data_IF_506687406022
#
_entry.id   IF_506687406022
#
_cell.length_a   1.000
_cell.length_b   1.000
_cell.length_c   1.000
_cell.angle_alpha   90.00
_cell.angle_beta   90.00
_cell.angle_gamma   90.00
#
_symmetry.space_group_name_H-M   'P 1'
#
loop_
_entity.id
_entity.type
_entity.pdbx_description
1 polymer ?
#
# COMPACT_ATOMS: atom_id res chain seq x y z
N UNK A 1 72.80 41.61 -6.38
CA UNK A 1 72.41 41.84 -4.88
C UNK A 1 70.50 42.01 -4.61
N UNK A 2 70.17 42.74 -5.32
CA UNK A 2 68.94 43.57 -5.41
C UNK A 2 67.76 42.63 -5.94
N UNK A 3 67.95 41.76 -7.33
CA UNK A 3 67.19 40.50 -7.28
C UNK A 3 66.51 39.52 -6.71
N UNK A 4 67.69 39.07 -5.48
CA UNK A 4 67.58 37.78 -4.85
C UNK A 4 66.35 37.88 -3.95
N UNK A 5 66.48 39.71 -2.96
CA UNK A 5 65.69 39.90 -1.77
C UNK A 5 64.35 39.97 -2.22
N UNK A 6 64.07 40.18 -3.56
CA UNK A 6 62.26 40.30 -3.72
C UNK A 6 61.58 39.11 -4.15
N UNK A 7 62.35 37.87 -4.49
CA UNK A 7 62.15 36.56 -4.30
C UNK A 7 61.95 36.08 -3.35
N UNK A 8 62.52 36.52 -2.53
CA UNK A 8 62.23 35.72 -0.83
C UNK A 8 61.05 35.70 -0.23
N UNK A 9 60.77 37.32 -0.07
CA UNK A 9 59.48 38.32 -0.07
C UNK A 9 58.53 37.80 -0.79
N UNK A 10 58.03 37.29 -1.58
CA UNK A 10 56.90 36.88 -2.65
C UNK A 10 56.78 35.09 -2.25
N UNK A 11 57.61 34.71 -1.52
CA UNK A 11 57.73 32.79 -1.35
C UNK A 11 56.93 33.29 0.23
N UNK A 12 57.32 33.73 1.00
CA UNK A 12 56.96 34.06 2.09
C UNK A 12 55.44 34.52 2.25
N UNK A 13 55.10 35.65 1.65
CA UNK A 13 53.58 36.05 1.35
C UNK A 13 53.35 34.82 0.78
N UNK A 14 53.47 34.11 -0.13
CA UNK A 14 52.22 33.23 -0.54
C UNK A 14 52.11 31.97 0.50
N UNK A 15 53.35 31.74 1.45
CA UNK A 15 52.78 31.04 2.61
C UNK A 15 52.40 30.78 3.63
N UNK A 16 52.27 32.32 4.12
CA UNK A 16 51.28 33.51 4.75
C UNK A 16 50.39 32.63 4.69
N UNK A 17 50.04 33.28 2.89
CA UNK A 17 48.64 33.19 2.73
C UNK A 17 48.21 31.45 2.46
N UNK A 18 48.83 31.06 1.99
CA UNK A 18 48.19 29.19 1.87
C UNK A 18 47.81 29.20 3.45
N UNK A 19 48.66 29.24 4.59
CA UNK A 19 48.77 29.26 5.98
C UNK A 19 47.63 29.66 6.75
N UNK A 20 46.84 31.15 6.25
CA UNK A 20 45.73 31.95 6.58
C UNK A 20 44.81 31.05 6.18
N UNK A 21 44.78 31.12 4.72
CA UNK A 21 43.53 29.94 4.06
C UNK A 21 43.14 29.11 4.59
N UNK A 22 44.19 28.08 5.09
CA UNK A 22 44.12 26.75 5.88
C UNK A 22 43.74 27.02 7.67
N UNK A 23 44.12 27.70 7.94
CA UNK A 23 43.90 27.86 9.42
C UNK A 23 42.08 28.86 9.52
N UNK A 24 41.69 29.76 8.48
CA UNK A 24 40.24 29.67 8.39
C UNK A 24 39.64 28.80 7.82
N UNK A 25 40.19 27.87 7.16
CA UNK A 25 39.20 26.46 6.77
C UNK A 25 38.44 25.29 7.94
N UNK A 26 40.10 25.51 9.11
CA UNK A 26 39.78 25.20 9.84
C UNK A 26 38.95 25.53 11.06
N UNK A 27 38.76 26.99 11.34
CA UNK A 27 37.62 27.92 12.17
C UNK A 27 36.19 28.08 11.54
N UNK A 28 36.56 27.80 10.34
CA UNK A 28 35.06 27.35 9.55
C UNK A 28 34.93 25.72 9.74
N UNK A 29 33.85 25.38 11.02
CA UNK A 29 34.31 24.43 10.93
C UNK A 29 32.74 24.08 10.35
N UNK A 30 32.99 23.57 8.95
CA UNK A 30 31.95 23.11 7.93
C UNK A 30 31.85 21.40 9.00
N UNK A 31 30.70 22.15 9.77
CA UNK A 31 29.86 20.91 10.52
C UNK A 31 29.21 20.31 8.84
N UNK A 32 30.14 19.32 8.66
CA UNK A 32 29.34 18.51 7.64
C UNK A 32 28.29 17.62 8.44
N UNK A 33 26.92 18.22 8.37
CA UNK A 33 26.06 18.00 8.65
C UNK A 33 25.68 16.72 8.13
N UNK A 34 26.45 15.84 9.02
CA UNK A 34 26.05 13.96 9.03
C UNK A 34 24.61 14.49 9.85
N UNK A 35 23.56 14.81 8.99
CA UNK A 35 22.04 14.79 9.01
C UNK A 35 21.73 13.13 8.95
N UNK A 36 21.89 12.44 9.84
CA UNK A 36 20.78 11.33 10.35
C UNK A 36 20.14 11.97 10.67
N UNK A 37 18.77 12.48 10.18
CA UNK A 37 17.77 12.96 10.42
C UNK A 37 17.04 11.91 11.59
N UNK A 38 17.40 12.43 12.76
CA UNK A 38 17.18 12.09 14.18
C UNK A 38 15.96 12.43 14.36
N UNK A 39 14.52 12.30 12.83
CA UNK A 39 13.65 12.36 13.22
C UNK A 39 12.65 10.66 14.23
N UNK A 40 12.53 10.81 15.36
CA UNK A 40 12.46 10.05 16.67
C UNK A 40 10.68 10.10 16.16
N UNK A 41 9.31 10.54 15.17
CA UNK A 41 8.42 10.20 15.09
C UNK A 41 8.65 8.89 14.59
N UNK A 42 6.80 8.61 14.95
CA UNK A 42 7.01 6.92 14.65
C UNK A 42 6.45 6.81 12.93
N UNK A 43 7.93 6.17 12.40
CA UNK A 43 7.69 6.02 11.20
C UNK A 43 6.72 4.65 10.48
N UNK A 44 5.74 4.66 9.94
CA UNK A 44 5.30 3.74 9.03
C UNK A 44 5.20 3.85 7.71
N UNK A 45 4.93 2.59 6.91
CA UNK A 45 5.32 2.52 5.60
C UNK A 45 3.87 1.77 4.96
N UNK A 46 3.46 1.37 3.62
CA UNK A 46 2.73 0.63 3.10
C UNK A 46 3.11 0.05 1.68
N UNK A 47 3.60 -1.15 1.65
CA UNK A 47 3.88 -1.91 0.38
C UNK A 47 2.61 -2.08 -0.70
N UNK A 48 1.95 -2.12 -1.73
CA UNK A 48 0.98 -2.27 -2.76
C UNK A 48 1.10 -3.82 -3.44
N UNK A 49 0.32 -4.07 -3.85
CA UNK A 49 0.27 -5.89 -4.50
C UNK A 49 0.12 -5.72 -5.63
N UNK A 50 0.53 -4.55 -6.31
CA UNK A 50 0.09 -4.65 -8.06
C UNK A 50 -0.49 -3.27 -8.47
N UNK A 51 -1.26 -2.72 -7.69
CA UNK A 51 -2.72 -1.87 -7.29
C UNK A 51 -1.77 -0.45 -6.97
N UNK A 52 -1.53 0.54 -8.02
CA UNK A 52 -1.43 2.01 -7.54
C UNK A 52 -2.40 2.65 -6.38
N UNK A 53 -1.58 3.80 -5.71
CA UNK A 53 -2.34 4.11 -4.34
C UNK A 53 -3.40 5.30 -5.48
N UNK A 54 -3.71 5.28 -6.75
CA UNK A 54 -4.79 5.71 -7.28
C UNK A 54 -5.89 4.93 -8.11
N UNK A 55 -6.18 3.73 -7.82
CA UNK A 55 -6.99 2.94 -7.91
C UNK A 55 -8.46 3.06 -7.64
N UNK A 56 -8.85 4.24 -7.30
CA UNK A 56 -9.71 4.65 -6.62
C UNK A 56 -10.85 3.58 -5.64
N UNK A 57 -9.99 2.69 -5.08
CA UNK A 57 -10.57 1.53 -4.52
C UNK A 57 -9.46 1.28 -3.19
N UNK A 58 -9.26 0.19 -3.40
CA UNK A 58 -8.05 -0.36 -1.86
C UNK A 58 -7.11 0.05 -1.42
N UNK A 59 -5.99 0.47 -2.31
CA UNK A 59 -5.16 1.29 -2.81
C UNK A 59 -5.27 2.29 -1.98
N UNK A 60 -5.76 3.07 -2.14
CA UNK A 60 -5.67 4.40 -2.72
C UNK A 60 -6.69 4.90 -0.87
N UNK A 61 -7.70 3.73 -0.44
CA UNK A 61 -8.23 3.69 0.76
C UNK A 61 -7.26 3.54 1.76
N UNK A 62 -6.11 2.94 1.48
CA UNK A 62 -5.42 1.94 2.67
C UNK A 62 -4.55 3.83 2.77
N UNK A 63 -3.95 4.01 1.52
CA UNK A 63 -3.33 5.22 1.72
C UNK A 63 -3.77 6.39 2.15
N UNK A 64 -5.01 6.64 2.10
CA UNK A 64 -5.36 7.97 3.00
C UNK A 64 -6.25 7.51 3.93
N UNK A 65 -5.96 6.25 4.72
CA UNK A 65 -5.74 5.87 5.69
C UNK A 65 -4.70 6.64 6.96
N UNK A 66 -3.57 5.96 6.31
CA UNK A 66 -2.15 6.37 6.47
C UNK A 66 -1.93 7.87 6.51
N UNK A 67 -1.97 8.46 5.24
CA UNK A 67 -2.67 10.23 5.15
C UNK A 67 -3.07 10.55 7.10
N UNK A 68 -4.21 10.58 6.85
CA UNK A 68 -5.32 10.66 7.97
C UNK A 68 -4.57 10.12 9.40
N UNK A 69 -3.89 8.82 9.44
CA UNK A 69 -2.93 8.76 10.76
C UNK A 69 -1.61 9.59 10.96
N UNK A 70 -1.12 9.76 10.01
CA UNK A 70 -0.26 11.15 10.30
C UNK A 70 -0.43 12.34 10.52
N UNK A 71 -1.50 12.67 9.75
CA UNK A 71 -2.19 13.97 10.38
C UNK A 71 -2.40 13.37 11.52
N UNK A 72 -3.48 13.09 12.48
CA UNK A 72 -3.99 13.07 13.89
C UNK A 72 -2.57 12.10 15.12
N UNK A 73 -1.47 12.09 14.57
CA UNK A 73 -0.60 11.45 15.35
C UNK A 73 0.96 12.65 14.89
N UNK A 74 0.82 12.48 13.96
CA UNK A 74 2.24 13.15 13.58
C UNK A 74 3.21 12.89 13.06
N UNK A 75 2.77 11.25 13.19
CA UNK A 75 3.47 10.35 12.63
C UNK A 75 4.22 10.44 11.35
N UNK A 76 5.45 10.07 10.78
CA UNK A 76 5.77 9.87 9.74
C UNK A 76 5.14 8.73 8.58
N UNK A 77 4.54 8.75 7.04
CA UNK A 77 4.14 7.93 6.66
C UNK A 77 4.40 7.76 5.12
N UNK A 78 4.99 6.68 4.45
CA UNK A 78 5.70 6.65 3.19
C UNK A 78 4.77 5.61 2.50
N UNK A 79 4.93 4.90 1.16
CA UNK A 79 4.17 4.20 0.05
C UNK A 79 5.24 3.86 -0.67
N UNK A 80 5.38 2.43 -1.35
CA UNK A 80 6.03 1.72 -2.20
C UNK A 80 4.88 1.13 -3.23
N UNK A 81 4.79 1.68 -4.45
CA UNK A 81 4.05 0.97 -4.94
C UNK A 81 4.66 -0.62 -6.06
N UNK A 82 4.67 -1.56 -5.76
CA UNK A 82 5.09 -2.96 -6.33
C UNK A 82 4.27 -3.57 -7.32
N UNK A 83 4.26 -2.98 -8.97
CA UNK A 83 3.54 -3.93 -9.58
C UNK A 83 3.57 -5.22 -10.01
N UNK A 84 4.67 -5.56 -9.44
CA UNK A 84 5.12 -7.31 -9.76
C UNK A 84 5.83 -8.19 -8.14
N UNK A 85 5.20 -9.07 -7.74
CA UNK A 85 5.92 -9.98 -6.31
C UNK A 85 6.96 -10.00 -6.80
N UNK A 86 7.91 -10.09 -7.92
CA UNK A 86 9.53 -10.24 -7.82
C UNK A 86 9.57 -8.80 -6.90
N UNK A 87 9.10 -7.81 -6.58
CA UNK A 87 9.89 -6.55 -5.81
C UNK A 87 9.11 -6.29 -4.73
N UNK A 88 8.61 -7.12 -3.84
CA UNK A 88 7.83 -7.24 -3.07
C UNK A 88 9.19 -7.27 -1.93
N UNK A 89 9.63 -8.25 -1.65
CA UNK A 89 10.93 -8.51 -0.87
C UNK A 89 12.19 -7.67 -0.69
N UNK A 90 12.44 -7.25 -1.98
CA UNK A 90 13.40 -6.07 -2.55
C UNK A 90 12.98 -4.53 -1.60
N UNK A 91 11.86 -4.29 -1.66
CA UNK A 91 10.99 -3.19 -1.21
C UNK A 91 10.85 -3.43 0.62
N UNK A 92 10.40 -4.47 0.67
CA UNK A 92 10.59 -4.68 2.25
C UNK A 92 11.75 -4.06 2.60
N UNK A 93 12.65 -4.88 2.35
CA UNK A 93 14.26 -5.03 2.89
C UNK A 93 14.55 -3.44 2.91
N UNK A 94 14.18 -2.28 2.09
CA UNK A 94 14.54 -1.10 1.79
C UNK A 94 13.77 -0.23 2.73
N UNK A 95 12.74 -0.57 2.83
CA UNK A 95 12.03 -0.16 4.48
C UNK A 95 12.37 -0.31 5.15
N UNK A 96 13.05 -1.42 5.79
CA UNK A 96 13.56 -2.28 6.95
C UNK A 96 14.62 -1.24 6.99
N UNK A 97 15.72 -1.23 6.36
CA UNK A 97 16.56 -0.11 6.42
C UNK A 97 16.83 1.15 6.69
N UNK A 98 15.55 1.84 6.05
CA UNK A 98 14.97 3.31 6.43
C UNK A 98 14.80 3.11 7.94
N UNK A 99 14.80 2.40 8.54
CA UNK A 99 14.44 2.02 10.25
C UNK A 99 12.94 2.33 10.35
N UNK A 100 11.93 1.74 9.25
CA UNK A 100 10.53 1.87 9.23
C UNK A 100 9.68 1.04 10.46
N UNK A 101 9.22 1.37 11.99
CA UNK A 101 9.02 0.88 12.75
C UNK A 101 7.79 0.35 12.81
N UNK A 102 7.00 -0.20 11.32
CA UNK A 102 5.88 -0.59 11.11
C UNK A 102 5.54 -0.88 9.32
N UNK A 103 5.95 -1.55 9.30
CA UNK A 103 5.66 -2.40 7.08
C UNK A 103 4.41 -2.75 7.14
N UNK A 104 3.31 -2.50 6.32
CA UNK A 104 2.04 -2.82 6.21
C UNK A 104 2.40 -3.17 4.80
N UNK A 105 1.83 -4.63 4.69
CA UNK A 105 1.76 -4.90 3.39
C UNK A 105 -0.15 -5.04 3.10
N UNK A 106 -0.50 -4.60 1.87
CA UNK A 106 -1.68 -4.10 1.38
C UNK A 106 -2.12 -4.89 0.72
N UNK A 107 -2.51 -6.06 1.21
CA UNK A 107 -3.46 -7.30 0.24
C UNK A 107 -2.50 -8.74 0.36
N UNK A 108 -3.39 -9.73 0.53
CA UNK A 108 -3.20 -11.18 0.67
C UNK A 108 -2.28 -11.30 0.07
N UNK A 109 -1.59 -10.59 -1.35
CA UNK A 109 -0.84 -11.20 -2.46
C UNK A 109 0.74 -11.09 -1.59
N UNK A 110 0.80 -10.15 -0.47
CA UNK A 110 1.84 -10.13 -0.11
C UNK A 110 2.59 -11.10 1.21
N UNK A 111 1.50 -12.04 1.80
CA UNK A 111 1.15 -12.93 2.99
C UNK A 111 3.08 -13.90 2.87
N UNK A 112 3.15 -14.45 1.73
CA UNK A 112 4.28 -14.82 2.04
C UNK A 112 5.70 -14.17 2.04
N UNK A 113 5.78 -13.09 1.41
CA UNK A 113 6.61 -11.99 1.44
C UNK A 113 7.06 -11.40 3.11
N UNK A 114 5.53 -10.92 3.72
CA UNK A 114 5.95 -10.81 4.60
C UNK A 114 5.92 -11.63 6.19
N UNK A 115 5.48 -12.87 5.84
CA UNK A 115 5.33 -13.85 6.69
C UNK A 115 7.52 -14.33 6.75
N UNK A 116 8.14 -13.92 5.07
CA UNK A 116 9.63 -14.74 5.23
C UNK A 116 10.08 -12.98 5.85
N UNK A 117 9.89 -11.72 5.57
CA UNK A 117 10.33 -10.33 6.21
C UNK A 117 11.18 -10.89 7.68
N UNK A 118 9.23 -10.86 8.11
CA UNK A 118 8.97 -10.79 9.85
C UNK A 118 9.87 -11.95 10.75
N UNK A 119 10.49 -13.23 10.30
CA UNK A 119 11.11 -14.07 10.28
C UNK A 119 12.31 -14.08 10.15
N UNK A 120 13.31 -12.97 9.15
CA UNK A 120 14.00 -12.76 8.89
C UNK A 120 14.75 -11.36 10.16
N UNK A 121 13.26 -10.40 10.24
CA UNK A 121 14.11 -9.16 10.90
C UNK A 121 12.64 -9.43 12.19
N UNK A 122 12.89 -9.92 13.03
CA UNK A 122 12.54 -10.03 14.23
C UNK A 122 12.04 -9.10 14.89
N UNK A 123 13.08 -8.22 15.23
CA UNK A 123 12.49 -7.00 15.53
C UNK A 123 12.24 -5.60 14.89
N UNK A 124 11.59 -6.15 13.83
CA UNK A 124 10.75 -5.23 13.64
C UNK A 124 8.56 -5.56 13.02
N UNK A 125 8.09 -4.93 13.25
CA UNK A 125 6.89 -5.17 13.02
C UNK A 125 6.02 -4.86 11.64
N UNK A 126 5.20 -5.85 12.09
CA UNK A 126 4.49 -5.90 9.99
C UNK A 126 3.29 -5.99 10.40
N UNK A 127 2.49 -5.55 9.25
CA UNK A 127 0.78 -5.98 9.66
C UNK A 127 0.19 -5.76 8.18
N UNK A 128 -0.81 -7.23 7.81
CA UNK A 128 -1.16 -7.20 6.54
C UNK A 128 -2.48 -7.14 6.39
N UNK A 129 -2.82 -6.76 5.45
CA UNK A 129 -4.43 -6.47 5.50
C UNK A 129 -4.91 -7.03 4.34
N UNK A 130 -6.32 -7.56 4.79
CA UNK A 130 -7.16 -9.07 3.92
C UNK A 130 -6.22 -10.57 4.03
N UNK A 131 -5.32 -10.45 4.96
CA UNK A 131 -5.06 -11.72 5.53
C UNK A 131 -4.60 -11.98 6.76
N UNK A 132 -4.60 -13.09 7.31
CA UNK A 132 -4.36 -13.63 8.63
C UNK A 132 -3.46 -15.08 8.21
N UNK A 133 -2.94 -15.40 8.95
CA UNK A 133 -2.14 -16.56 9.46
C UNK A 133 -2.57 -17.86 10.25
N UNK A 134 -3.65 -17.36 10.72
CA UNK A 134 -4.41 -17.88 12.16
C UNK A 134 -3.70 -18.18 13.06
N UNK A 135 -3.51 -19.60 13.72
CA UNK A 135 -2.35 -19.93 14.38
C UNK A 135 -1.13 -20.16 14.27
N UNK A 136 -0.43 -19.73 12.81
CA UNK A 136 0.95 -19.30 12.45
C UNK A 136 1.14 -18.07 12.60
N UNK A 137 0.49 -16.97 13.04
CA UNK A 137 0.87 -16.20 12.69
C UNK A 137 2.36 -15.66 13.83
N UNK A 138 3.33 -15.25 12.91
CA UNK A 138 4.40 -14.81 13.51
C UNK A 138 4.26 -13.96 14.83
N UNK A 139 5.11 -13.48 15.98
CA UNK A 139 4.80 -12.80 17.17
C UNK A 139 4.86 -11.23 16.73
N UNK A 140 5.88 -10.89 15.44
CA UNK A 140 5.79 -9.57 15.23
C UNK A 140 5.07 -8.99 13.64
N UNK A 141 3.73 -10.10 13.27
CA UNK A 141 3.19 -9.30 12.50
C UNK A 141 1.83 -9.87 13.21
N UNK A 142 0.70 -8.61 12.38
CA UNK A 142 -0.88 -8.15 12.84
C UNK A 142 -1.51 -8.61 11.62
N UNK A 143 -2.46 -9.53 11.48
CA UNK A 143 -3.53 -9.82 10.28
C UNK A 143 -4.39 -8.96 10.66
N UNK A 144 -4.57 -8.23 9.32
CA UNK A 144 -6.05 -7.27 9.74
C UNK A 144 -6.85 -7.72 8.33
N UNK A 145 -8.23 -8.52 9.02
CA UNK A 145 -9.20 -9.15 8.20
C UNK A 145 -10.39 -8.05 8.46
N UNK A 146 -11.30 -8.33 7.24
CA UNK A 146 -12.84 -7.40 7.09
C UNK A 146 -13.74 -8.42 7.18
N UNK A 147 -15.29 -8.43 7.78
CA UNK A 147 -16.25 -8.68 7.31
C UNK A 147 -17.16 -8.41 6.50
N UNK A 148 -16.23 -8.55 5.07
CA UNK A 148 -16.77 -8.57 3.63
C UNK A 148 -18.07 -8.92 3.29
N UNK A 149 -18.25 -10.27 3.75
CA UNK A 149 -19.75 -10.65 3.78
C UNK A 149 -21.11 -9.81 4.17
N UNK A 150 -20.64 -9.26 5.08
CA UNK A 150 -21.53 -8.26 5.97
C UNK A 150 -21.85 -6.98 5.02
N UNK A 151 -21.00 -6.07 4.67
CA UNK A 151 -21.33 -5.21 3.50
C UNK A 151 -21.59 -5.46 2.22
N UNK A 152 -21.21 -6.14 2.01
CA UNK A 152 -21.88 -7.13 0.97
C UNK A 152 -23.38 -7.63 0.78
N UNK A 153 -23.66 -8.70 1.79
CA UNK A 153 -25.35 -8.58 2.45
C UNK A 153 -26.02 -7.86 2.21
N UNK A 154 -25.54 -6.37 2.46
CA UNK A 154 -26.29 -5.26 2.59
C UNK A 154 -26.11 -4.28 1.27
N UNK A 155 -25.64 -4.41 0.64
CA UNK A 155 -25.20 -4.36 -1.43
C UNK A 155 -26.21 -4.90 -1.98
N UNK A 156 -26.16 -6.31 -1.38
CA UNK A 156 -26.85 -7.65 -2.36
C UNK A 156 -28.58 -7.10 -2.00
N UNK A 157 -28.35 -6.87 -0.37
CA UNK A 157 -30.26 -6.84 -0.48
C UNK A 157 -30.73 -5.44 -0.83
N UNK A 158 -30.06 -4.60 -1.07
CA UNK A 158 -30.01 -3.22 -1.88
C UNK A 158 -30.84 -3.08 -3.23
N UNK A 159 -29.77 -3.95 -3.75
CA UNK A 159 -29.73 -4.29 -5.16
C UNK A 159 -31.28 -5.29 -5.45
N UNK A 160 -31.65 -6.59 -4.71
CA UNK A 160 -32.79 -6.93 -4.76
C UNK A 160 -33.61 -6.27 -4.38
N UNK A 161 -34.16 -5.29 -3.74
CA UNK A 161 -35.05 -4.10 -3.54
C UNK A 161 -34.93 -3.20 -4.84
N UNK A 162 -34.22 -2.78 -5.46
CA UNK A 162 -34.04 -1.57 -6.68
C UNK A 162 -33.90 -2.41 -7.92
N UNK A 163 -33.44 -3.74 -8.46
CA UNK A 163 -33.49 -4.11 -10.20
C UNK A 163 -34.80 -4.42 -10.34
N UNK A 164 -35.29 -3.92 -11.45
CA UNK A 164 -36.13 -3.79 -12.59
C UNK A 164 -35.81 -4.78 -13.65
N UNK A 165 -35.12 -5.56 -13.50
CA UNK A 165 -34.81 -6.98 -14.48
C UNK A 165 -35.16 -8.09 -13.63
N UNK A 166 -34.81 -7.76 -12.60
CA UNK A 166 -34.66 -9.38 -11.74
C UNK A 166 -33.55 -10.00 -11.91
N UNK A 167 -32.35 -9.76 -12.38
CA UNK A 167 -31.38 -9.97 -12.72
C UNK A 167 -30.36 -8.95 -12.36
N UNK A 168 -29.34 -9.45 -11.44
CA UNK A 168 -27.92 -8.33 -10.66
C UNK A 168 -26.94 -9.65 -10.83
N UNK A 169 -25.86 -8.40 -11.33
CA UNK A 169 -24.52 -9.05 -11.41
C UNK A 169 -23.35 -9.17 -10.01
N UNK A 170 -22.57 -9.70 -10.14
CA UNK A 170 -21.38 -9.99 -9.22
C UNK A 170 -19.95 -10.10 -10.09
N UNK A 171 -19.04 -8.55 -10.03
CA UNK A 171 -18.07 -9.12 -10.55
C UNK A 171 -16.57 -9.25 -9.86
N UNK A 172 -15.81 -10.28 -9.96
CA UNK A 172 -14.91 -10.61 -8.82
C UNK A 172 -13.49 -10.32 -9.53
N UNK A 173 -12.50 -10.03 -8.80
CA UNK A 173 -11.34 -9.85 -9.29
C UNK A 173 -10.86 -11.43 -9.40
N UNK A 174 -9.62 -11.77 -8.44
CA UNK A 174 -9.25 -13.20 -8.39
C UNK A 174 -10.22 -13.68 -7.52
N UNK A 175 -10.55 -15.37 -8.08
CA UNK A 175 -10.89 -15.90 -6.90
C UNK A 175 -10.44 -16.36 -5.83
N UNK A 176 -10.98 -16.56 -5.14
CA UNK A 176 -10.05 -17.08 -3.53
C UNK A 176 -10.80 -16.74 -2.75
N UNK A 177 -10.29 -16.66 -1.50
CA UNK A 177 -11.28 -16.88 0.49
C UNK A 177 -12.24 -15.19 0.28
N UNK A 178 -11.00 -13.89 0.10
CA UNK A 178 -11.47 -13.02 0.07
C UNK A 178 -12.72 -12.34 -0.80
N UNK A 179 -12.45 -12.96 -1.79
CA UNK A 179 -13.40 -12.49 -3.26
C UNK A 179 -14.49 -13.25 -2.88
N UNK A 180 -14.34 -14.56 -2.31
CA UNK A 180 -15.66 -15.36 -1.86
C UNK A 180 -16.48 -14.63 -1.12
N UNK A 181 -16.13 -14.41 -0.05
CA UNK A 181 -16.74 -12.88 1.40
C UNK A 181 -17.43 -12.13 0.59
N UNK A 182 -17.01 -11.80 -0.63
CA UNK A 182 -18.18 -10.53 -1.11
C UNK A 182 -18.76 -11.40 -1.86
N UNK A 183 -18.59 -12.01 -2.94
CA UNK A 183 -19.80 -13.29 -3.77
C UNK A 183 -20.78 -13.61 -2.44
N UNK A 184 -20.41 -14.47 -1.96
CA UNK A 184 -21.17 -15.21 -1.07
C UNK A 184 -22.06 -14.11 0.12
N UNK A 185 -21.80 -12.85 0.43
CA UNK A 185 -22.47 -11.63 1.34
C UNK A 185 -23.15 -11.66 0.28
N UNK A 186 -23.02 -11.15 -1.29
CA UNK A 186 -23.62 -10.50 -2.02
C UNK A 186 -24.81 -11.53 -2.18
N UNK A 187 -24.84 -12.29 -2.90
CA UNK A 187 -25.36 -13.55 -3.38
C UNK A 187 -26.66 -13.92 -1.81
N UNK A 188 -26.03 -13.81 -0.78
CA UNK A 188 -26.89 -13.81 0.51
C UNK A 188 -28.15 -12.42 0.60
N UNK A 189 -27.76 -11.79 0.68
CA UNK A 189 -28.46 -10.60 0.42
C UNK A 189 -29.49 -10.73 -0.41
N UNK A 190 -29.21 -10.57 -1.62
CA UNK A 190 -29.83 -11.05 -2.80
C UNK A 190 -31.30 -11.43 -2.34
N UNK A 191 -30.58 -12.67 -1.70
CA UNK A 191 -32.04 -13.80 -1.87
C UNK A 191 -32.64 -13.26 -0.85
N UNK A 192 -32.29 -12.69 0.28
CA UNK A 192 -32.69 -12.43 1.52
C UNK A 192 -33.60 -11.41 1.24
N UNK A 193 -33.62 -10.82 -0.01
CA UNK A 193 -34.34 -9.33 -0.41
C UNK A 193 -35.23 -9.58 -1.16
N UNK A 194 -34.87 -10.65 -1.94
CA UNK A 194 -36.27 -11.71 -3.08
C UNK A 194 -36.90 -12.19 -2.66
N UNK A 195 -36.89 -12.91 -1.38
CA UNK A 195 -38.02 -13.19 -0.50
C UNK A 195 -38.64 -12.34 0.37
N UNK A 196 -38.10 -11.19 0.91
CA UNK A 196 -38.84 -10.29 1.40
C UNK A 196 -40.21 -9.22 0.00
N UNK A 197 -39.98 -9.84 -1.02
CA UNK A 197 -40.42 -8.84 -1.46
C UNK A 197 -41.36 -9.85 -2.80
N UNK A 198 -41.09 -10.89 -2.48
CA UNK A 198 -41.55 -11.84 -3.42
C UNK A 198 -41.13 -12.54 -4.79
N UNK A 199 -40.12 -11.93 -4.51
CA UNK A 199 -39.68 -12.11 -6.50
C UNK A 199 -38.77 -12.98 -6.10
N UNK A 200 -38.36 -13.67 -7.54
CA UNK A 200 -37.01 -14.47 -8.14
C UNK A 200 -36.06 -13.73 -8.79
N UNK A 201 -35.17 -13.44 -8.33
CA UNK A 201 -33.87 -12.89 -8.75
C UNK A 201 -32.88 -13.73 -9.21
N UNK A 202 -32.31 -13.15 -10.52
CA UNK A 202 -31.25 -13.66 -10.40
C UNK A 202 -29.94 -13.23 -10.30
N UNK A 203 -28.55 -13.94 -9.93
CA UNK A 203 -27.47 -13.36 -9.49
C UNK A 203 -26.30 -14.12 -10.75
N UNK A 204 -25.75 -13.28 -11.57
CA UNK A 204 -24.67 -14.01 -12.43
C UNK A 204 -23.34 -13.36 -11.88
N UNK A 205 -22.48 -14.13 -12.27
CA UNK A 205 -21.51 -13.99 -11.38
C UNK A 205 -20.09 -14.44 -12.75
N UNK A 206 -19.68 -13.46 -12.29
CA UNK A 206 -18.46 -13.11 -13.43
C UNK A 206 -16.76 -12.82 -12.60
N UNK A 207 -15.84 -13.63 -13.13
CA UNK A 207 -14.10 -13.43 -12.60
C UNK A 207 -13.82 -12.33 -13.83
N UNK A 208 -12.87 -11.49 -13.11
CA UNK A 208 -11.97 -10.92 -13.96
C UNK A 208 -10.59 -11.29 -14.24
N UNK A 209 -10.31 -12.12 -13.30
CA UNK A 209 -9.08 -12.98 -13.17
C UNK A 209 -7.60 -11.62 -12.97
N UNK A 210 -8.13 -10.89 -12.66
CA UNK A 210 -7.29 -9.40 -12.65
C UNK A 210 -7.67 -8.58 -11.11
N UNK A 211 -7.00 -7.81 -10.65
CA UNK A 211 -7.43 -6.65 -9.99
C UNK A 211 -6.79 -5.22 -10.49
N UNK A 212 -6.49 -5.13 -11.82
CA UNK A 212 -5.46 -4.12 -12.39
C UNK A 212 -5.82 -4.59 -13.66
N UNK A 213 -7.03 -5.30 -14.86
CA UNK A 213 -6.99 -4.98 -15.80
C UNK A 213 -8.55 -4.34 -15.73
N UNK A 214 -8.51 -2.70 -16.37
CA UNK A 214 -9.88 -2.35 -15.93
C UNK A 214 -10.13 -2.86 -17.45
N UNK A 215 -9.61 -2.79 -18.86
CA UNK A 215 -10.13 -3.10 -20.14
C UNK A 215 -11.28 -4.45 -19.93
N UNK A 216 -10.59 -5.21 -19.22
CA UNK A 216 -11.56 -6.81 -18.97
C UNK A 216 -12.53 -6.65 -18.20
N UNK A 217 -12.02 -5.55 -16.98
CA UNK A 217 -13.29 -5.51 -16.48
C UNK A 217 -14.65 -4.94 -16.61
N UNK A 218 -14.50 -3.73 -17.78
CA UNK A 218 -14.76 -3.28 -18.71
C UNK A 218 -15.59 -4.13 -19.47
N UNK A 219 -15.45 -4.78 -20.18
CA UNK A 219 -15.74 -5.91 -21.37
C UNK A 219 -16.77 -6.77 -20.50
N UNK A 220 -16.20 -7.05 -19.40
CA UNK A 220 -17.35 -8.25 -18.23
C UNK A 220 -18.64 -7.17 -17.94
N UNK A 221 -18.27 -5.91 -17.48
CA UNK A 221 -19.58 -5.47 -17.30
C UNK A 221 -20.57 -4.88 -18.39
N UNK A 222 -19.89 -4.50 -19.68
CA UNK A 222 -20.55 -4.57 -20.96
C UNK A 222 -21.78 -5.59 -20.86
N UNK A 223 -21.09 -7.14 -21.34
CA UNK A 223 -21.80 -7.28 -21.64
C UNK A 223 -22.83 -8.14 -20.62
N UNK A 224 -22.68 -8.19 -19.05
CA UNK A 224 -23.42 -8.50 -18.08
C UNK A 224 -24.56 -7.45 -17.75
N UNK A 225 -24.15 -6.21 -18.30
CA UNK A 225 -25.63 -5.09 -18.41
C UNK A 225 -26.63 -5.46 -19.53
N UNK A 226 -26.39 -6.69 -20.51
CA UNK A 226 -27.15 -7.08 -21.41
C UNK A 226 -28.55 -7.54 -20.97
N UNK A 227 -28.13 -8.63 -19.60
CA UNK A 227 -29.26 -8.87 -18.67
C UNK A 227 -29.47 -8.50 -17.41
N UNK A 228 -28.68 -7.82 -16.95
CA UNK A 228 -28.81 -7.18 -15.32
C UNK A 228 -29.07 -5.77 -15.18
N UNK A 229 -29.13 -4.89 -14.73
CA UNK A 229 -29.12 -3.97 -14.40
C UNK A 229 -28.84 -3.06 -13.24
N UNK A 230 -28.22 -3.69 -12.41
CA UNK A 230 -27.58 -3.52 -10.84
C UNK A 230 -26.02 -4.45 -11.23
N UNK A 231 -24.76 -3.90 -11.24
CA UNK A 231 -23.94 -4.66 -10.70
C UNK A 231 -23.00 -4.93 -9.77
N UNK A 232 -22.45 -5.35 -8.70
CA UNK A 232 -21.80 -5.39 -7.81
C UNK A 232 -20.36 -5.68 -7.87
N UNK A 233 -19.17 -5.29 -7.87
CA UNK A 233 -18.04 -5.54 -8.06
C UNK A 233 -17.22 -5.49 -6.78
N UNK A 234 -15.48 -6.56 -6.66
CA UNK A 234 -15.13 -6.70 -5.84
C UNK A 234 -13.27 -7.14 -6.77
N UNK A 235 -13.18 -6.31 -7.69
CA UNK A 235 -12.55 -6.50 -8.44
C UNK A 235 -11.09 -5.15 -8.17
N UNK A 236 -11.28 -4.61 -7.74
CA UNK A 236 -10.81 -3.12 -7.42
C UNK A 236 -10.84 -2.05 -7.75
#
# INVERSE_FOLDING_TARGET
MKKIISKVSWIGLSVLILAGILFFAVKTGCKIATGVDDDKRFFTAMITDGGGINDQSFQQSSWEGMKKFSKDTNSRVSYVECPQTSDFLINIDKLADEHTDLIWGIGYKLADTIELAAKTNPELNYAIADFSFGDKTPENVTGVIFRSEESSFLVGYIAALMTKTNSVGFVGGIKGMVIDQFEYGYRAGVAYGAKQIGKNIDVKVQYAESFTDSAKGKAIAIKMFDDCDIIFHAAG
#
